data_IF_098206862175
#
_entry.id   IF_098206862175
#
_cell.length_a   1.000
_cell.length_b   1.000
_cell.length_c   1.000
_cell.angle_alpha   90.00
_cell.angle_beta   90.00
_cell.angle_gamma   90.00
#
_symmetry.space_group_name_H-M   'P 1'
#
loop_
_entity.id
_entity.type
_entity.pdbx_description
1 polymer ?
#
# COMPACT_ATOMS: atom_id res chain seq x y z
N UNK A 1 -10.58 -4.94 2.35
CA UNK A 1 -10.06 -5.35 3.59
C UNK A 1 -8.75 -5.92 2.95
N UNK A 2 -7.34 -5.90 3.86
CA UNK A 2 -6.13 -6.42 4.26
C UNK A 2 -5.63 -6.51 5.36
N UNK A 3 -4.44 -7.22 5.63
CA UNK A 3 -3.94 -7.70 6.46
C UNK A 3 -2.96 -6.83 6.66
N UNK A 4 -2.36 -6.10 7.70
CA UNK A 4 -1.08 -5.13 8.12
C UNK A 4 -0.22 -6.08 9.08
N UNK A 5 1.23 -5.99 8.95
CA UNK A 5 1.95 -6.78 9.76
C UNK A 5 3.11 -6.17 9.99
N UNK A 6 3.41 -5.16 11.68
CA UNK A 6 4.50 -4.42 11.64
C UNK A 6 6.47 -5.75 12.01
N UNK A 7 6.93 -5.29 11.76
CA UNK A 7 8.29 -6.45 12.08
C UNK A 7 8.57 -6.31 13.80
N UNK A 8 8.10 -8.12 13.88
CA UNK A 8 8.42 -8.89 14.85
C UNK A 8 6.84 -7.90 16.05
N UNK A 9 5.65 -7.68 15.35
CA UNK A 9 4.47 -7.91 15.50
C UNK A 9 3.52 -8.72 15.27
N UNK A 10 2.21 -8.70 16.01
CA UNK A 10 1.15 -9.84 15.41
C UNK A 10 0.36 -9.02 14.20
N UNK A 11 -0.08 -9.86 13.21
CA UNK A 11 -0.78 -9.84 12.44
C UNK A 11 -2.37 -8.95 12.63
N UNK A 12 -2.83 -7.48 11.91
CA UNK A 12 -3.88 -6.84 12.28
C UNK A 12 -4.85 -6.88 10.58
N UNK A 13 -6.03 -6.83 11.33
CA UNK A 13 -6.60 -7.06 10.08
C UNK A 13 -7.72 -5.86 9.79
N UNK A 14 -7.71 -5.16 8.74
CA UNK A 14 -8.39 -4.24 8.04
C UNK A 14 -9.46 -4.64 7.74
N UNK A 15 -10.61 -4.99 7.72
CA UNK A 15 -11.55 -5.74 6.71
C UNK A 15 -12.12 -4.53 5.59
N UNK A 16 -12.03 -3.46 6.42
CA UNK A 16 -12.74 -2.07 5.82
C UNK A 16 -11.63 -1.59 4.62
N UNK A 17 -10.73 -2.34 4.64
CA UNK A 17 -9.52 -1.85 3.75
C UNK A 17 -8.79 -0.45 3.57
N UNK A 18 -9.19 -0.22 5.62
CA UNK A 18 -8.71 1.42 6.49
C UNK A 18 -7.61 1.50 7.23
N UNK A 19 -6.96 2.06 7.37
CA UNK A 19 -5.56 1.49 8.20
C UNK A 19 -5.83 3.60 8.55
N UNK A 20 -6.09 3.80 9.76
CA UNK A 20 -5.93 5.25 10.91
C UNK A 20 -4.89 5.75 11.78
N UNK A 21 -4.85 6.82 12.37
CA UNK A 21 -4.09 6.77 13.71
C UNK A 21 -2.59 6.63 13.07
N UNK A 22 -1.82 6.17 14.02
CA UNK A 22 -0.49 6.30 14.33
C UNK A 22 0.03 4.97 14.58
N UNK A 23 0.87 4.93 13.76
CA UNK A 23 1.26 3.36 13.40
C UNK A 23 3.22 3.66 13.85
N UNK A 24 3.66 4.53 14.58
CA UNK A 24 4.98 4.17 15.66
C UNK A 24 5.83 4.66 14.37
N UNK A 25 5.77 5.11 13.39
CA UNK A 25 6.89 5.37 12.00
C UNK A 25 7.83 4.08 11.71
N UNK A 26 7.16 2.89 11.97
CA UNK A 26 7.70 1.85 11.09
C UNK A 26 6.71 1.60 9.94
N UNK A 27 7.43 0.93 9.22
CA UNK A 27 7.08 0.43 8.22
C UNK A 27 6.45 -1.41 8.41
N UNK A 28 5.01 -0.89 7.80
CA UNK A 28 3.97 -2.20 7.97
C UNK A 28 3.77 -3.14 6.30
N UNK A 29 3.87 -4.03 6.79
CA UNK A 29 3.79 -5.51 5.29
C UNK A 29 2.47 -5.27 5.59
N UNK A 30 1.95 -4.67 3.84
CA UNK A 30 0.04 -4.85 3.71
C UNK A 30 0.10 -6.10 3.03
N UNK A 31 -0.70 -7.03 3.32
CA UNK A 31 -1.04 -8.04 2.25
C UNK A 31 -2.63 -8.27 1.97
N UNK A 32 -3.37 -8.11 0.39
CA UNK A 32 -4.22 -7.93 0.28
C UNK A 32 -5.00 -9.14 -0.83
N UNK A 33 -6.25 -9.99 -0.87
CA UNK A 33 -6.50 -10.25 -1.74
C UNK A 33 -6.91 -9.88 -2.58
N UNK A 34 -6.87 -10.14 -3.64
CA UNK A 34 -7.27 -9.10 -4.80
C UNK A 34 -8.17 -9.92 -5.37
N UNK A 35 -9.23 -9.13 -6.47
CA UNK A 35 -10.33 -9.85 -7.82
C UNK A 35 -9.15 -10.68 -8.62
N UNK A 36 -9.37 -12.08 -9.42
CA UNK A 36 -9.06 -12.14 -10.46
C UNK A 36 -9.65 -11.28 -11.90
N UNK A 37 -8.83 -9.93 -11.83
CA UNK A 37 -9.53 -9.05 -13.37
C UNK A 37 -8.84 -9.33 -14.73
N UNK A 38 -9.10 -9.32 -15.66
CA UNK A 38 -8.60 -9.06 -16.70
C UNK A 38 -7.29 -7.29 -17.13
N UNK A 39 -8.41 -6.47 -15.80
CA UNK A 39 -7.71 -5.51 -15.81
C UNK A 39 -8.01 -4.78 -13.96
N UNK A 40 -6.72 -4.94 -13.67
CA UNK A 40 -6.68 -4.47 -12.28
C UNK A 40 -6.12 -3.08 -11.87
N UNK A 41 -6.38 -2.32 -10.88
CA UNK A 41 -6.37 -0.74 -10.54
C UNK A 41 -6.48 -1.08 -9.24
N UNK A 42 -5.35 -0.78 -8.59
CA UNK A 42 -5.18 -0.73 -6.69
C UNK A 42 -5.04 0.99 -6.80
N UNK A 43 -5.61 1.73 -5.73
CA UNK A 43 -5.41 3.25 -5.97
C UNK A 43 -5.72 3.16 -4.00
N UNK A 44 -4.27 3.90 -3.61
CA UNK A 44 -3.60 4.03 -2.69
C UNK A 44 -4.81 5.70 -2.16
N UNK A 45 -5.25 6.04 -1.01
CA UNK A 45 -6.20 7.31 -0.63
C UNK A 45 -5.61 7.44 0.78
N UNK A 46 -5.50 8.93 0.81
CA UNK A 46 -4.99 9.35 1.74
C UNK A 46 -5.87 10.58 1.83
N UNK A 47 -6.64 10.62 3.43
CA UNK A 47 -7.55 11.70 3.71
C UNK A 47 -7.05 12.08 4.89
N UNK A 48 -6.73 13.39 5.26
CA UNK A 48 -6.89 13.49 6.79
C UNK A 48 -8.44 14.17 7.22
N UNK A 49 -8.46 14.32 8.53
CA UNK A 49 -9.39 15.18 9.09
C UNK A 49 -9.06 16.03 9.32
N UNK A 50 -9.73 17.10 9.98
CA UNK A 50 -9.80 18.75 10.59
C UNK A 50 -8.95 18.78 11.73
N UNK A 51 -8.59 17.85 12.45
CA UNK A 51 -8.34 17.65 13.60
C UNK A 51 -6.55 17.15 14.36
N UNK A 52 -6.23 16.27 12.91
CA UNK A 52 -5.18 15.81 13.28
C UNK A 52 -4.70 15.36 11.62
N UNK A 53 -3.38 16.42 11.66
CA UNK A 53 -2.37 16.13 10.46
C UNK A 53 -1.28 15.45 11.14
N UNK A 54 -0.94 14.33 10.93
CA UNK A 54 0.34 13.49 10.69
C UNK A 54 1.04 14.03 9.50
N UNK A 55 2.41 13.24 9.46
CA UNK A 55 3.69 13.50 8.75
C UNK A 55 3.13 12.44 7.23
N UNK A 56 2.10 12.88 6.87
CA UNK A 56 1.86 11.59 5.64
C UNK A 56 1.79 10.42 5.85
N UNK A 57 1.96 9.28 5.07
CA UNK A 57 1.89 8.16 5.25
C UNK A 57 2.95 8.18 3.38
N UNK A 58 3.65 7.09 3.54
CA UNK A 58 4.51 6.13 2.54
C UNK A 58 3.69 5.07 2.04
N UNK A 59 4.31 4.48 0.80
CA UNK A 59 3.85 3.52 0.08
C UNK A 59 4.99 2.86 -0.55
N UNK A 60 5.41 1.77 -0.70
CA UNK A 60 6.74 1.03 -1.20
C UNK A 60 6.53 -0.04 -1.29
N UNK A 61 7.65 -0.30 -1.96
CA UNK A 61 7.56 -2.08 -2.18
C UNK A 61 6.37 -2.64 -3.08
N UNK A 62 5.92 -2.23 -3.69
CA UNK A 62 4.23 -2.56 -4.22
C UNK A 62 4.77 -3.60 -5.02
N UNK A 63 4.05 -4.96 -4.82
CA UNK A 63 4.11 -5.77 -5.63
C UNK A 63 2.92 -6.84 -5.28
N UNK A 64 2.28 -7.04 -7.20
CA UNK A 64 0.86 -7.93 -6.92
C UNK A 64 1.72 -9.20 -7.55
N UNK A 65 1.01 -10.40 -7.70
CA UNK A 65 1.54 -11.50 -7.46
C UNK A 65 0.11 -12.66 -7.83
N UNK A 66 0.15 -13.24 -9.10
CA UNK A 66 -0.44 -14.65 -8.80
C UNK A 66 -0.01 -16.06 -8.28
N UNK A 67 -0.26 -17.14 -7.66
CA UNK A 67 -0.04 -18.40 -7.68
C UNK A 67 1.96 -18.59 -8.54
N UNK A 68 1.31 -18.30 -9.55
CA UNK A 68 2.71 -18.68 -10.42
C UNK A 68 3.36 -17.42 -11.24
N UNK A 69 2.84 -16.33 -11.08
CA UNK A 69 4.16 -15.74 -11.78
C UNK A 69 3.91 -14.21 -10.83
N UNK A 70 4.77 -13.37 -10.75
CA UNK A 70 4.34 -11.67 -10.74
C UNK A 70 4.05 -10.79 -12.02
N UNK A 71 2.74 -10.20 -11.46
CA UNK A 71 2.16 -9.27 -12.51
C UNK A 71 2.45 -7.94 -12.59
N UNK A 72 3.07 -7.42 -11.55
CA UNK A 72 3.72 -6.30 -10.73
C UNK A 72 4.82 -6.41 -9.74
N UNK A 73 5.54 -5.59 -10.37
CA UNK A 73 6.84 -5.10 -9.38
C UNK A 73 7.53 -3.78 -9.33
N UNK A 74 7.30 -2.97 -8.49
CA UNK A 74 7.80 -1.99 -8.43
C UNK A 74 9.36 -1.64 -8.49
N UNK A 75 10.20 -2.69 -7.74
CA UNK A 75 11.47 -2.60 -8.84
C UNK A 75 11.83 -2.69 -9.62
N UNK A 76 11.21 -3.28 -10.57
CA UNK A 76 11.05 -3.24 -12.15
C UNK A 76 10.62 -1.46 -12.75
N UNK A 77 11.55 -1.10 -13.54
CA UNK A 77 11.68 -0.23 -13.92
C UNK A 77 9.98 -0.26 -14.78
N UNK A 78 10.32 -0.85 -15.68
CA UNK A 78 8.80 -1.04 -16.57
C UNK A 78 7.25 -1.16 -15.81
N UNK A 79 7.62 -1.55 -15.00
CA UNK A 79 6.03 -1.77 -14.13
C UNK A 79 6.26 -0.24 -13.02
N UNK A 80 7.41 -0.08 -12.77
CA UNK A 80 6.89 1.56 -11.77
C UNK A 80 6.56 2.68 -12.93
N UNK A 81 7.38 2.58 -14.34
CA UNK A 81 6.31 3.91 -14.75
C UNK A 81 4.96 3.82 -15.35
N UNK A 82 4.20 2.33 -14.63
CA UNK A 82 2.88 1.86 -14.69
C UNK A 82 1.71 2.82 -13.38
N UNK A 83 2.76 3.48 -12.65
CA UNK A 83 2.40 4.10 -11.01
C UNK A 83 2.02 5.59 -11.71
N UNK A 84 0.63 5.93 -11.34
CA UNK A 84 0.47 7.38 -11.58
C UNK A 84 -0.11 7.60 -10.31
N UNK A 85 0.82 9.05 -9.71
CA UNK A 85 1.07 9.04 -8.53
C UNK A 85 0.34 10.75 -8.61
N UNK A 86 -1.02 10.69 -8.37
CA UNK A 86 -2.44 11.44 -8.54
C UNK A 86 -2.28 11.83 -6.99
N UNK A 87 -1.77 13.05 -6.86
CA UNK A 87 -1.65 13.47 -5.09
C UNK A 87 -0.84 12.91 -4.54
N UNK A 88 -0.18 12.09 -5.30
CA UNK A 88 1.24 11.26 -4.32
C UNK A 88 2.54 11.80 -4.94
N UNK A 89 3.97 12.25 -4.27
CA UNK A 89 4.86 12.48 -5.20
C UNK A 89 5.96 11.42 -4.63
N UNK A 90 6.93 11.05 -5.28
CA UNK A 90 8.06 10.31 -4.69
C UNK A 90 8.81 11.16 -4.08
N UNK A 91 8.81 9.70 -2.65
CA UNK A 91 10.10 10.33 -1.42
C UNK A 91 10.89 10.33 -1.98
N UNK A 92 11.98 11.82 -1.92
CA UNK A 92 13.40 11.74 -1.49
C UNK A 92 14.31 11.21 -0.54
N UNK A 93 13.34 10.52 0.65
CA UNK A 93 13.87 10.13 1.79
C UNK A 93 14.60 9.09 1.91
#
# INVERSE_FOLDING_TARGET
PFTAVRRGGSPEQHPDGTATGYSGRRWHEVTAALPAARQLTLRWRYTTDRLYVGRGAYVDAQRVQTRRRVLFDESRPADAARLEARGWTASAD
#
